data_IF_381486940442
#
_entry.id   IF_381486940442
#
_cell.length_a   1.000
_cell.length_b   1.000
_cell.length_c   1.000
_cell.angle_alpha   90.00
_cell.angle_beta   90.00
_cell.angle_gamma   90.00
#
_symmetry.space_group_name_H-M   'P 1'
#
loop_
_entity.id
_entity.type
_entity.pdbx_description
1 polymer ?
#
# COMPACT_ATOMS: atom_id res chain seq x y z
N UNK A 1 9.90 -18.34 2.54
CA UNK A 1 8.60 -18.01 2.40
C UNK A 1 8.18 -17.37 1.38
N UNK A 2 7.40 -17.97 0.38
CA UNK A 2 6.48 -17.25 -0.30
C UNK A 2 5.54 -16.11 0.20
N UNK A 3 5.68 -15.01 -0.19
CA UNK A 3 4.70 -13.82 0.67
C UNK A 3 3.53 -13.99 -0.27
N UNK A 4 3.26 -14.12 -1.32
CA UNK A 4 2.13 -13.78 -2.27
C UNK A 4 2.18 -12.26 -2.21
N UNK A 5 3.06 -11.48 -1.76
CA UNK A 5 3.09 -9.96 -1.55
C UNK A 5 3.93 -9.23 -2.72
N UNK A 6 3.81 -8.07 -2.81
CA UNK A 6 4.81 -7.01 -3.80
C UNK A 6 5.05 -5.80 -3.68
N UNK A 7 5.60 -5.17 -4.48
CA UNK A 7 5.49 -3.52 -4.30
C UNK A 7 5.92 -3.04 -2.69
N UNK A 8 5.05 -1.83 -1.84
CA UNK A 8 4.95 -1.32 -0.46
C UNK A 8 4.50 -2.46 0.37
N UNK A 9 3.64 -3.44 0.07
CA UNK A 9 3.46 -4.39 1.24
C UNK A 9 4.23 -5.28 1.03
N UNK A 10 5.62 -5.76 0.10
CA UNK A 10 6.44 -7.08 0.31
C UNK A 10 7.21 -6.17 1.45
N UNK A 11 7.58 -4.66 1.19
CA UNK A 11 9.07 -3.33 1.66
C UNK A 11 8.34 -4.14 3.26
N UNK A 12 7.39 -3.94 3.39
CA UNK A 12 6.74 -2.91 4.92
C UNK A 12 7.02 -4.27 5.64
N UNK A 13 6.33 -5.87 4.97
CA UNK A 13 6.87 -7.01 5.86
C UNK A 13 8.22 -7.19 6.05
N UNK A 14 9.01 -7.15 4.40
CA UNK A 14 10.37 -7.46 5.11
C UNK A 14 11.48 -6.13 6.19
N UNK A 15 10.92 -5.29 6.17
CA UNK A 15 11.46 -3.86 7.28
C UNK A 15 10.74 -4.63 8.43
N UNK A 16 9.39 -4.83 8.74
CA UNK A 16 9.09 -5.40 10.05
C UNK A 16 10.00 -6.72 10.48
N UNK A 17 10.09 -7.51 9.64
CA UNK A 17 10.83 -8.72 9.80
C UNK A 17 12.40 -8.53 10.43
N UNK A 18 12.68 -7.71 9.94
CA UNK A 18 13.98 -7.20 10.41
C UNK A 18 14.44 -6.74 11.37
N UNK A 19 13.22 -5.83 11.58
CA UNK A 19 13.47 -5.09 13.03
C UNK A 19 13.16 -6.18 14.20
N UNK A 20 12.34 -6.90 13.76
CA UNK A 20 11.78 -8.13 15.22
C UNK A 20 13.38 -9.11 14.75
N UNK A 21 13.60 -9.13 14.08
CA UNK A 21 15.05 -10.29 13.99
C UNK A 21 16.13 -9.72 14.48
N UNK A 22 16.04 -8.49 14.76
CA UNK A 22 17.21 -7.81 15.83
C UNK A 22 16.94 -7.51 17.17
N UNK A 23 15.59 -8.04 17.84
CA UNK A 23 15.33 -7.99 19.46
C UNK A 23 15.15 -9.71 19.51
N UNK A 24 15.91 -10.88 18.97
CA UNK A 24 15.35 -12.15 19.32
C UNK A 24 16.40 -12.84 18.63
N UNK A 25 17.01 -13.65 19.24
CA UNK A 25 17.94 -14.80 18.92
C UNK A 25 17.43 -15.93 18.15
N UNK A 26 16.23 -16.49 18.86
CA UNK A 26 15.49 -17.34 18.06
C UNK A 26 14.91 -17.50 16.09
N UNK A 27 15.53 -17.91 15.42
CA UNK A 27 15.31 -17.88 14.07
C UNK A 27 13.57 -18.44 14.27
N UNK A 28 13.23 -19.38 15.14
CA UNK A 28 11.72 -19.94 14.55
C UNK A 28 10.58 -18.56 14.74
N UNK A 29 10.86 -18.13 15.80
CA UNK A 29 10.47 -16.89 16.54
C UNK A 29 10.14 -15.63 15.58
N UNK A 30 11.00 -15.27 14.79
CA UNK A 30 11.46 -14.69 13.35
C UNK A 30 10.64 -14.99 12.24
N UNK A 31 10.70 -16.50 11.74
CA UNK A 31 9.96 -16.84 10.81
C UNK A 31 8.16 -16.90 11.04
N UNK A 32 7.88 -16.90 12.39
CA UNK A 32 6.37 -17.03 13.07
C UNK A 32 6.31 -15.46 12.87
N UNK A 33 7.17 -15.09 13.41
CA UNK A 33 6.47 -13.15 13.08
C UNK A 33 6.23 -13.10 11.33
N UNK A 34 7.58 -13.27 10.64
CA UNK A 34 7.05 -12.88 8.95
C UNK A 34 5.55 -13.64 8.56
N UNK A 35 5.59 -14.46 9.06
CA UNK A 35 4.22 -15.62 8.75
C UNK A 35 2.87 -14.62 8.97
N UNK A 36 2.75 -14.10 10.23
CA UNK A 36 1.65 -13.26 10.77
C UNK A 36 1.77 -12.23 9.86
N UNK A 37 3.05 -11.09 9.57
CA UNK A 37 3.07 -10.03 8.72
C UNK A 37 2.73 -10.18 7.75
N UNK A 38 3.08 -11.26 6.83
CA UNK A 38 2.31 -11.87 5.61
C UNK A 38 1.36 -11.83 5.73
N UNK A 39 0.42 -12.29 6.58
CA UNK A 39 -1.17 -12.43 7.09
C UNK A 39 -1.76 -10.96 6.91
N UNK A 40 -1.22 -10.28 7.71
CA UNK A 40 -1.70 -9.03 8.22
C UNK A 40 -1.33 -7.39 7.43
N UNK A 41 -0.13 -7.79 7.07
CA UNK A 41 0.16 -6.43 5.87
C UNK A 41 -0.57 -5.78 4.85
N UNK A 42 -1.34 -5.00 4.87
CA UNK A 42 -2.50 -4.14 4.10
C UNK A 42 -1.37 -3.43 3.21
N UNK A 43 -1.93 -3.24 1.98
CA UNK A 43 -0.99 -2.36 0.67
C UNK A 43 -2.40 -1.55 -0.31
N UNK A 44 -2.72 -0.35 -0.13
CA UNK A 44 -3.77 0.27 -1.25
C UNK A 44 -2.90 0.87 -2.23
N UNK A 45 -3.38 0.84 -3.36
CA UNK A 45 -2.63 1.65 -4.80
C UNK A 45 -3.72 2.06 -5.43
N UNK A 46 -3.27 3.75 -5.30
CA UNK A 46 -4.28 4.33 -6.06
C UNK A 46 -4.08 5.07 -6.99
N UNK A 47 -4.62 4.18 -8.29
CA UNK A 47 -4.53 4.78 -9.91
C UNK A 47 -5.08 6.09 -10.26
N UNK A 48 -4.21 6.93 -10.94
CA UNK A 48 -4.65 8.23 -11.76
C UNK A 48 -5.65 6.91 -13.00
N UNK A 49 -5.01 6.46 -13.74
CA UNK A 49 -5.97 5.43 -14.70
C UNK A 49 -5.22 4.21 -14.77
N UNK A 50 -6.62 3.60 -14.97
CA UNK A 50 -6.64 1.77 -15.24
C UNK A 50 -5.84 1.89 -16.82
N UNK A 51 -5.69 2.07 -17.15
CA UNK A 51 -4.93 1.74 -18.91
C UNK A 51 -3.56 1.26 -19.04
N UNK A 52 -2.64 1.60 -17.85
CA UNK A 52 -1.77 0.86 -17.99
C UNK A 52 -1.84 -0.27 -17.03
N UNK A 53 -2.92 -0.97 -16.18
CA UNK A 53 -3.02 -1.71 -15.79
C UNK A 53 -3.93 -3.03 -16.69
N UNK A 54 -4.42 -2.83 -17.28
CA UNK A 54 -4.94 -3.06 -18.39
C UNK A 54 -4.09 -3.41 -19.50
N UNK A 55 -3.64 -2.86 -19.87
CA UNK A 55 -2.50 -3.03 -20.69
C UNK A 55 -1.33 -4.03 -20.52
N UNK A 56 -0.71 -3.71 -18.79
CA UNK A 56 0.07 -5.04 -18.44
C UNK A 56 -0.45 -6.32 -18.40
N UNK A 57 -2.04 -6.81 -18.47
CA UNK A 57 -2.31 -7.94 -18.35
C UNK A 57 -2.90 -8.16 -17.09
N UNK A 58 -2.70 -7.65 -16.08
CA UNK A 58 -2.77 -8.06 -14.55
C UNK A 58 -3.96 -7.19 -13.63
N UNK A 59 -4.75 -7.17 -14.59
CA UNK A 59 -6.50 -7.09 -14.58
C UNK A 59 -6.52 -8.41 -14.81
N UNK A 60 -7.02 -9.76 -13.56
CA UNK A 60 -7.04 -10.39 -13.71
C UNK A 60 -8.98 -10.41 -14.52
N UNK A 61 -9.36 -11.12 -15.38
CA UNK A 61 -10.24 -11.31 -16.17
C UNK A 61 -11.79 -10.79 -14.98
N UNK A 62 -11.57 -9.76 -14.63
CA UNK A 62 -13.20 -8.88 -14.02
C UNK A 62 -13.67 -8.02 -14.76
N UNK A 63 -14.84 -8.22 -14.85
CA UNK A 63 -16.13 -7.21 -15.54
C UNK A 63 -16.12 -6.43 -14.42
N UNK A 64 -15.92 -6.19 -13.29
CA UNK A 64 -15.59 -5.29 -12.28
C UNK A 64 -14.78 -3.39 -13.00
N UNK A 65 -13.80 -4.19 -13.78
CA UNK A 65 -12.75 -2.66 -14.08
C UNK A 65 -13.64 -2.37 -15.98
N UNK A 66 -14.56 -3.43 -16.69
CA UNK A 66 -15.45 -2.85 -17.69
C UNK A 66 -16.57 -2.12 -17.40
N UNK A 67 -17.01 -0.87 -17.43
CA UNK A 67 -17.63 -0.31 -17.27
C UNK A 67 -18.04 0.87 -16.86
N UNK A 68 -17.16 1.58 -15.92
CA UNK A 68 -17.33 3.33 -15.88
C UNK A 68 -16.20 3.92 -15.12
N UNK A 69 -14.62 3.29 -15.34
CA UNK A 69 -13.80 4.10 -14.97
C UNK A 69 -12.89 5.46 -15.99
N UNK A 70 -13.60 5.74 -16.98
CA UNK A 70 -13.57 7.22 -17.40
C UNK A 70 -13.62 7.91 -16.53
N UNK A 71 -14.57 8.30 -15.38
CA UNK A 71 -14.96 8.90 -14.71
C UNK A 71 -14.20 8.81 -13.15
N UNK A 72 -13.83 7.79 -12.60
CA UNK A 72 -13.45 7.86 -11.37
C UNK A 72 -12.03 7.30 -11.09
N UNK A 73 -11.50 7.53 -10.13
CA UNK A 73 -9.85 6.98 -9.94
C UNK A 73 -10.34 5.52 -9.34
N UNK A 74 -10.11 4.66 -9.60
CA UNK A 74 -9.48 3.33 -8.64
C UNK A 74 -8.73 3.01 -7.79
N UNK A 75 -8.97 1.85 -6.71
CA UNK A 75 -8.18 2.03 -5.38
C UNK A 75 -8.46 0.32 -6.13
N UNK A 76 -6.61 -0.30 -5.62
CA UNK A 76 -6.46 -1.59 -5.79
C UNK A 76 -5.66 -1.99 -4.51
N UNK A 77 -5.69 -3.53 -4.27
CA UNK A 77 -5.01 -4.50 -3.56
C UNK A 77 -3.78 -5.52 -4.37
N UNK A 78 -2.35 -5.16 -4.65
CA UNK A 78 -1.74 -6.54 -4.53
C UNK A 78 -2.34 -7.82 -4.23
N UNK A 79 -2.47 -8.81 -4.86
CA UNK A 79 -2.22 -10.44 -4.63
C UNK A 79 -1.64 -11.22 -5.35
N UNK A 80 -1.52 -12.25 -5.12
CA UNK A 80 -0.88 -13.37 -5.59
C UNK A 80 -1.21 -13.89 -7.15
N UNK A 81 -2.68 -13.40 -7.53
CA UNK A 81 -3.13 -13.61 -8.85
C UNK A 81 -3.01 -12.55 -9.50
N UNK A 82 -2.53 -11.45 -9.28
CA UNK A 82 -2.39 -9.87 -9.63
C UNK A 82 -2.67 -8.75 -8.68
N UNK A 83 -4.06 -8.23 -9.04
CA UNK A 83 -4.60 -7.18 -8.41
C UNK A 83 -6.27 -7.24 -8.45
N UNK A 84 -6.82 -6.58 -7.16
CA UNK A 84 -8.15 -6.90 -7.05
C UNK A 84 -8.58 -5.16 -6.77
N UNK A 85 -9.92 -4.78 -7.33
CA UNK A 85 -10.25 -4.27 -6.83
C UNK A 85 -10.83 -3.43 -5.76
N UNK A 86 -10.47 -2.61 -4.75
CA UNK A 86 -11.14 -2.90 -3.56
C UNK A 86 -11.96 -1.23 -3.01
N UNK A 87 -11.87 -0.32 -4.39
CA UNK A 87 -13.15 0.71 -4.56
C UNK A 87 -12.62 1.78 -5.88
N UNK A 88 -13.34 2.80 -5.63
CA UNK A 88 -12.97 3.62 -6.60
C UNK A 88 -13.59 5.01 -5.92
N UNK A 89 -12.83 6.41 -6.42
CA UNK A 89 -13.21 7.33 -5.76
C UNK A 89 -13.39 8.17 -7.15
N UNK A 90 -13.93 9.59 -6.69
CA UNK A 90 -14.11 10.73 -7.73
C UNK A 90 -12.56 11.20 -8.16
N UNK A 91 -11.90 11.75 -7.19
CA UNK A 91 -10.83 12.73 -7.16
C UNK A 91 -9.52 12.13 -6.14
N UNK A 92 -8.44 13.13 -6.07
CA UNK A 92 -7.22 12.48 -5.36
C UNK A 92 -7.52 12.55 -3.62
N UNK A 93 -8.89 13.92 -3.60
CA UNK A 93 -9.00 14.01 -2.13
C UNK A 93 -10.01 12.53 -1.43
N UNK A 94 -10.52 12.05 -2.56
CA UNK A 94 -11.29 10.73 -2.25
C UNK A 94 -10.54 9.33 -1.92
N UNK A 95 -8.94 9.51 -2.36
CA UNK A 95 -8.11 8.38 -2.32
C UNK A 95 -7.42 8.56 -1.15
N UNK A 96 -7.16 9.77 -0.86
CA UNK A 96 -6.64 10.40 0.33
C UNK A 96 -7.18 9.98 1.74
N UNK A 97 -8.66 10.18 1.25
CA UNK A 97 -9.75 9.98 2.68
C UNK A 97 -9.67 8.40 3.06
N UNK A 98 -9.81 7.66 1.70
CA UNK A 98 -9.84 6.43 1.94
C UNK A 98 -9.03 5.54 2.24
N UNK A 99 -7.33 6.03 2.14
CA UNK A 99 -6.03 5.59 3.07
C UNK A 99 -6.29 6.24 4.32
N UNK A 100 -7.02 7.01 4.73
CA UNK A 100 -6.93 7.32 6.19
C UNK A 100 -8.06 6.78 6.77
N UNK A 101 -9.32 6.56 6.28
CA UNK A 101 -10.53 5.29 6.80
C UNK A 101 -9.75 4.53 7.10
N UNK A 102 -8.59 3.82 6.27
CA UNK A 102 -7.81 2.25 6.46
C UNK A 102 -6.89 2.28 7.65
N UNK A 103 -6.01 3.70 7.66
CA UNK A 103 -5.30 4.12 8.43
C UNK A 103 -6.21 3.48 9.95
N UNK A 104 -7.65 4.47 10.32
CA UNK A 104 -8.25 4.75 11.33
C UNK A 104 -8.94 3.10 11.59
N UNK A 105 -9.34 2.19 10.25
CA UNK A 105 -9.34 1.11 10.82
C UNK A 105 -9.05 -0.08 11.79
N UNK A 106 -6.99 0.38 10.60
CA UNK A 106 -6.00 -0.46 11.45
C UNK A 106 -5.45 -0.19 13.36
N UNK A 107 -5.02 1.44 13.27
CA UNK A 107 -4.55 2.29 13.85
C UNK A 107 -5.37 3.38 15.46
N UNK A 108 -5.28 2.77 16.60
CA UNK A 108 -5.82 4.12 17.50
C UNK A 108 -4.96 5.38 17.14
N UNK A 109 -5.26 6.50 17.48
CA UNK A 109 -4.45 7.30 17.43
C UNK A 109 -2.97 7.42 18.16
N UNK A 110 -2.92 7.50 19.70
CA UNK A 110 -1.51 7.55 19.99
C UNK A 110 -0.60 5.99 19.18
N UNK A 111 -0.92 5.50 18.42
CA UNK A 111 -0.01 4.52 17.67
C UNK A 111 1.11 5.10 17.20
N UNK A 112 2.23 4.47 16.92
CA UNK A 112 3.27 4.74 16.30
C UNK A 112 3.89 3.95 14.84
N UNK A 113 2.73 4.01 14.53
CA UNK A 113 2.50 3.33 12.98
C UNK A 113 4.11 3.43 11.87
N UNK A 114 4.85 1.69 11.26
CA UNK A 114 5.51 2.54 10.12
C UNK A 114 4.37 2.24 9.38
N UNK A 115 4.30 3.21 8.24
CA UNK A 115 4.20 3.68 7.05
C UNK A 115 5.36 3.82 5.86
N UNK A 116 4.62 3.14 5.13
CA UNK A 116 5.37 3.00 3.59
C UNK A 116 4.45 3.99 2.64
N UNK A 117 4.75 5.12 2.05
CA UNK A 117 4.42 5.43 1.12
C UNK A 117 5.05 5.33 -0.32
N UNK A 118 4.50 5.33 -1.32
CA UNK A 118 5.11 5.18 -2.80
C UNK A 118 4.53 6.31 -3.80
N UNK A 119 5.52 6.42 -4.39
CA UNK A 119 4.97 7.78 -5.46
C UNK A 119 5.44 7.14 -6.73
N UNK A 120 4.95 7.62 -7.97
CA UNK A 120 5.05 7.52 -9.31
C UNK A 120 4.69 9.02 -10.29
N UNK A 121 5.65 9.98 -10.78
CA UNK A 121 5.53 11.31 -11.02
C UNK A 121 4.57 12.13 -10.42
N UNK A 122 4.41 11.94 -9.20
CA UNK A 122 3.55 12.83 -8.42
C UNK A 122 4.43 13.03 -6.94
N UNK A 123 5.69 13.06 -6.79
CA UNK A 123 6.22 13.09 -5.29
C UNK A 123 5.90 14.03 -4.70
N UNK A 124 5.89 15.53 -5.05
CA UNK A 124 5.65 16.96 -4.12
C UNK A 124 4.10 16.01 -3.88
N UNK A 125 3.19 15.97 -4.49
CA UNK A 125 1.90 16.17 -3.94
C UNK A 125 1.62 14.77 -2.62
N UNK A 126 2.20 13.95 -3.03
CA UNK A 126 2.23 12.61 -1.73
C UNK A 126 3.25 12.93 -0.66
N UNK A 127 4.56 13.92 -0.53
CA UNK A 127 5.64 14.27 0.15
C UNK A 127 4.41 15.77 1.03
N UNK A 128 4.20 17.06 0.27
CA UNK A 128 3.74 18.15 0.89
C UNK A 128 2.22 17.85 1.22
N UNK A 129 1.26 17.05 1.08
CA UNK A 129 0.09 16.84 1.19
C UNK A 129 -0.60 15.09 1.87
N UNK A 130 -0.12 13.96 1.44
CA UNK A 130 -0.54 12.65 1.67
C UNK A 130 0.50 12.55 3.08
N UNK A 131 1.78 12.99 3.39
CA UNK A 131 2.54 12.84 4.33
C UNK A 131 1.92 13.57 5.26
N UNK A 132 1.60 14.98 5.02
CA UNK A 132 1.35 15.78 6.25
C UNK A 132 0.15 15.59 6.41
N UNK A 133 -1.14 14.88 6.11
CA UNK A 133 -2.05 14.85 6.67
C UNK A 133 -1.73 13.36 7.16
N UNK A 134 -1.29 12.28 7.15
CA UNK A 134 -0.92 10.94 7.60
C UNK A 134 -0.30 11.21 9.00
N UNK A 135 1.20 12.22 9.00
CA UNK A 135 1.58 12.57 10.27
C UNK A 135 0.39 14.18 11.18
N UNK A 136 -0.30 14.23 10.63
CA UNK A 136 -1.36 14.97 11.72
C UNK A 136 -2.21 14.03 11.67
N UNK A 137 -2.68 13.33 11.39
CA UNK A 137 -4.05 12.02 12.67
C UNK A 137 -2.65 11.24 13.15
N UNK A 138 -1.66 10.63 12.53
CA UNK A 138 -0.50 10.26 13.69
C UNK A 138 0.84 10.77 13.58
N UNK A 139 0.73 11.77 14.41
CA UNK A 139 1.36 12.43 14.82
C UNK A 139 3.02 11.56 15.15
N UNK A 140 3.06 10.12 15.47
CA UNK A 140 4.08 9.30 15.93
C UNK A 140 4.48 8.39 15.03
N UNK A 141 3.58 8.63 13.41
CA UNK A 141 4.05 8.06 12.92
C UNK A 141 5.60 7.83 12.35
N UNK A 142 5.87 6.78 11.74
CA UNK A 142 7.39 6.66 10.79
C UNK A 142 6.75 6.40 9.33
N UNK A 143 7.09 7.52 8.64
CA UNK A 143 6.87 7.48 7.12
C UNK A 143 7.69 7.27 6.59
N UNK A 144 7.76 6.43 5.45
CA UNK A 144 9.34 6.16 4.73
C UNK A 144 8.44 6.03 2.95
N UNK A 145 9.39 7.53 2.68
CA UNK A 145 8.87 7.66 1.22
C UNK A 145 9.50 7.27 0.40
N UNK A 146 9.09 6.45 -0.79
CA UNK A 146 9.89 5.91 -1.71
C UNK A 146 9.23 6.20 -3.17
N UNK A 147 9.82 5.97 -4.52
CA UNK A 147 9.46 6.42 -5.95
C UNK A 147 8.70 4.21 -5.71
N UNK A 148 7.49 4.15 -6.62
CA UNK A 148 7.28 3.20 -7.14
C UNK A 148 8.46 2.31 -7.64
N UNK A 149 8.72 0.82 -7.81
CA UNK A 149 10.12 0.12 -8.37
C UNK A 149 9.25 0.40 -9.97
N UNK A 150 10.33 0.16 -10.92
CA UNK A 150 9.66 0.33 -11.99
C UNK A 150 9.25 -0.92 -12.59
N UNK A 151 8.93 -1.78 -12.10
CA UNK A 151 8.53 -3.16 -12.65
C UNK A 151 7.07 -2.94 -11.66
N UNK A 152 7.13 -2.68 -10.62
CA UNK A 152 5.12 -2.06 -10.50
C UNK A 152 4.83 -0.87 -11.34
N UNK A 153 5.56 0.31 -11.45
CA UNK A 153 5.50 1.36 -12.31
C UNK A 153 5.10 1.17 -13.60
N UNK A 154 5.81 0.25 -14.62
CA UNK A 154 5.35 -0.03 -15.71
C UNK A 154 3.67 -0.45 -16.13
N UNK A 155 3.29 -1.08 -15.52
CA UNK A 155 1.91 -1.52 -15.14
C UNK A 155 0.81 -0.83 -14.12
N UNK A 156 1.17 0.61 -12.96
CA UNK A 156 0.58 1.11 -12.70
C UNK A 156 0.41 2.53 -13.36
N UNK A 157 1.51 3.27 -13.85
CA UNK A 157 1.56 4.36 -14.67
C UNK A 157 1.78 5.29 -13.71
N UNK A 158 2.30 6.76 -14.12
CA UNK A 158 2.82 7.92 -13.72
C UNK A 158 0.99 8.21 -12.52
N UNK A 159 1.31 9.47 -12.06
CA UNK A 159 0.43 9.73 -11.10
C UNK A 159 -0.14 8.64 -9.75
N UNK A 160 0.12 7.59 -10.05
CA UNK A 160 -0.03 6.40 -8.79
C UNK A 160 0.64 6.64 -7.97
N UNK A 161 0.24 6.53 -6.55
CA UNK A 161 0.47 6.39 -5.12
C UNK A 161 -0.19 5.38 -4.58
N UNK A 162 0.60 4.81 -3.29
CA UNK A 162 0.32 3.56 -2.75
C UNK A 162 0.50 3.98 -1.04
N UNK A 163 -0.44 3.43 -0.57
CA UNK A 163 0.15 3.07 1.41
C UNK A 163 0.03 1.92 1.60
N UNK A 164 1.54 1.17 2.43
CA UNK A 164 1.36 -0.31 3.08
C UNK A 164 1.55 0.24 4.27
N UNK A 165 0.97 -0.82 5.18
CA UNK A 165 1.36 -0.73 6.76
C UNK A 165 0.93 -2.26 7.15
N UNK A 166 1.69 -2.26 8.25
CA UNK A 166 1.57 -3.83 9.04
C UNK A 166 0.25 -3.10 10.57
N UNK A 167 -0.74 -3.50 10.49
CA UNK A 167 -1.18 -3.20 11.90
C UNK A 167 -0.38 -4.29 13.02
N UNK A 168 -0.53 -3.97 14.27
CA UNK A 168 0.02 -4.23 15.19
C UNK A 168 -0.45 -5.89 15.21
N UNK A 169 0.53 -7.14 14.74
CA UNK A 169 0.15 -8.25 14.72
C UNK A 169 1.00 -9.01 16.16
N UNK A 170 -0.45 -9.37 16.85
CA UNK A 170 -0.15 -10.02 18.06
C UNK A 170 0.34 -11.01 18.10
#
# INVERSE_FOLDING_TARGET
IDTGAASGRLGAIVIATARYSAQTDDPEAVINFAQRAIENCEEYVFLDKLKYLAAGGRLTKSSAFFGDVFHVKPIITPTAEGAKKVGAVKNRNGQLKFALDKLEGAFDKESSPFIMLEYSDNYDWVDDTVKEEIQAHYPSAEIMLQPLSLTSGVHMGPGTWAVAFLPPVV
#
